data_IF_816549644356
#
_entry.id   IF_816549644356
#
_cell.length_a   1.000
_cell.length_b   1.000
_cell.length_c   1.000
_cell.angle_alpha   90.00
_cell.angle_beta   90.00
_cell.angle_gamma   90.00
#
_symmetry.space_group_name_H-M   'P 1'
#
loop_
_entity.id
_entity.type
_entity.pdbx_description
1 polymer ?
#
# COMPACT_ATOMS: atom_id res chain seq x y z
N UNK A 1 3.70 -24.58 -14.25
CA UNK A 1 3.46 -23.71 -13.75
C UNK A 1 2.04 -23.74 -12.45
N UNK A 2 3.58 -22.81 -11.60
CA UNK A 2 2.93 -23.57 -10.35
C UNK A 2 1.37 -22.09 -9.85
N UNK A 3 0.50 -23.07 -9.28
CA UNK A 3 -0.97 -21.96 -9.58
C UNK A 3 -0.65 -21.42 -7.65
N UNK A 4 -2.17 -20.83 -7.39
CA UNK A 4 -2.00 -20.31 -5.94
C UNK A 4 -3.70 -20.29 -5.95
N UNK A 5 -3.65 -20.81 -4.70
CA UNK A 5 -4.91 -21.26 -3.79
C UNK A 5 -5.86 -19.83 -3.95
N UNK A 6 -7.59 -20.28 -5.27
CA UNK A 6 -8.00 -19.64 -5.46
C UNK A 6 -8.88 -19.10 -4.22
N UNK A 7 -9.20 -19.57 -3.34
CA UNK A 7 -10.40 -19.24 -2.24
C UNK A 7 -8.94 -18.25 -1.34
N UNK A 8 -8.21 -19.04 -0.85
CA UNK A 8 -7.40 -18.03 -0.51
C UNK A 8 -6.97 -16.36 -1.21
N UNK A 9 -6.62 -16.68 -2.15
CA UNK A 9 -6.71 -15.60 -2.72
C UNK A 9 -8.20 -14.42 -2.77
N UNK A 10 -9.28 -14.99 -3.20
CA UNK A 10 -10.36 -13.79 -2.89
C UNK A 10 -10.74 -13.61 -1.46
N UNK A 11 -10.15 -14.57 -0.80
CA UNK A 11 -10.58 -13.94 0.97
C UNK A 11 -10.01 -12.54 1.26
N UNK A 12 -8.88 -12.78 0.77
CA UNK A 12 -8.01 -11.47 1.15
C UNK A 12 -8.20 -10.35 0.20
N UNK A 13 -8.70 -10.76 -1.62
CA UNK A 13 -9.52 -9.66 -2.01
C UNK A 13 -10.78 -8.89 -1.79
N UNK A 14 -12.09 -9.78 -1.23
CA UNK A 14 -13.21 -9.39 -0.83
C UNK A 14 -13.87 -9.27 -2.03
N UNK A 15 -14.07 -8.66 -2.72
CA UNK A 15 -15.33 -7.84 -3.57
C UNK A 15 -14.41 -7.79 -4.95
N UNK A 16 -13.24 -7.36 -4.55
CA UNK A 16 -12.09 -6.55 -5.46
C UNK A 16 -11.85 -7.65 -6.85
N UNK A 17 -11.56 -7.81 -7.98
CA UNK A 17 -10.97 -8.83 -9.21
C UNK A 17 -9.88 -8.34 -9.67
N UNK A 18 -9.52 -7.08 -8.99
CA UNK A 18 -7.70 -6.74 -8.79
C UNK A 18 -6.88 -6.79 -7.90
N UNK A 19 -5.84 -6.44 -7.96
CA UNK A 19 -4.81 -6.98 -6.78
C UNK A 19 -3.59 -6.28 -7.31
N UNK A 20 -2.75 -5.38 -6.54
CA UNK A 20 -1.53 -5.50 -6.61
C UNK A 20 -0.21 -5.94 -5.55
N UNK A 21 0.34 -7.11 -6.55
CA UNK A 21 1.09 -7.78 -5.93
C UNK A 21 2.53 -6.94 -5.38
N UNK A 22 3.35 -6.96 -4.40
CA UNK A 22 4.51 -6.59 -4.16
C UNK A 22 4.99 -7.06 -2.90
N UNK A 23 6.57 -7.13 -2.90
CA UNK A 23 7.01 -8.07 -1.35
C UNK A 23 9.02 -7.80 -1.94
N UNK A 24 9.24 -8.70 -0.85
CA UNK A 24 10.76 -9.59 -0.83
C UNK A 24 10.82 -10.25 -2.48
N UNK A 25 12.12 -10.02 -2.89
CA UNK A 25 12.19 -10.93 -4.17
C UNK A 25 12.51 -12.49 -3.66
N UNK A 26 13.22 -12.31 -2.29
CA UNK A 26 13.28 -13.75 -2.14
C UNK A 26 12.07 -14.77 -1.38
N UNK A 27 11.03 -14.01 -1.73
CA UNK A 27 9.61 -14.21 -1.20
C UNK A 27 8.56 -14.88 -2.52
N UNK A 28 9.03 -14.36 -3.94
CA UNK A 28 8.54 -14.98 -4.73
C UNK A 28 7.11 -14.33 -5.33
N UNK A 29 7.38 -13.29 -5.08
CA UNK A 29 5.94 -11.95 -5.07
C UNK A 29 5.63 -12.13 -6.89
N UNK A 30 6.56 -12.46 -7.87
CA UNK A 30 6.78 -12.16 -9.34
C UNK A 30 5.81 -13.68 -9.34
N UNK A 31 6.33 -14.58 -9.05
CA UNK A 31 5.65 -16.44 -9.36
C UNK A 31 4.15 -16.29 -8.66
N UNK A 32 4.08 -15.49 -7.51
CA UNK A 32 2.91 -15.54 -7.14
C UNK A 32 1.78 -14.43 -7.83
N UNK A 33 2.27 -12.92 -8.06
CA UNK A 33 1.42 -12.78 -8.96
C UNK A 33 0.98 -13.10 -10.71
N UNK A 34 2.02 -13.85 -11.20
CA UNK A 34 1.65 -14.50 -12.30
C UNK A 34 0.68 -15.95 -12.51
N UNK A 35 0.62 -16.21 -11.13
CA UNK A 35 0.00 -17.42 -10.24
C UNK A 35 -1.16 -16.76 -10.39
N UNK A 36 -1.52 -15.43 -9.93
CA UNK A 36 -3.04 -15.14 -9.76
C UNK A 36 -3.69 -14.50 -11.15
N UNK A 37 -2.70 -14.28 -11.75
CA UNK A 37 -3.10 -13.50 -13.00
C UNK A 37 -3.69 -15.19 -14.16
N UNK A 38 -3.74 -16.62 -13.58
CA UNK A 38 -4.19 -17.85 -14.01
C UNK A 38 -5.41 -18.17 -13.54
N UNK A 39 -5.94 -17.26 -12.57
CA UNK A 39 -6.87 -17.24 -12.16
C UNK A 39 -8.30 -17.04 -12.84
N UNK A 40 -8.88 -17.49 -12.79
CA UNK A 40 -10.48 -16.88 -14.15
C UNK A 40 -11.17 -15.52 -13.34
N UNK A 41 -11.08 -14.62 -14.19
CA UNK A 41 -11.65 -13.37 -13.40
C UNK A 41 -11.17 -12.54 -12.53
N UNK A 42 -9.38 -12.59 -12.13
CA UNK A 42 -8.66 -12.08 -11.23
C UNK A 42 -7.42 -11.63 -12.52
N UNK A 43 -7.29 -10.52 -11.68
CA UNK A 43 -6.07 -9.45 -12.55
C UNK A 43 -5.05 -9.15 -11.19
N UNK A 44 -4.04 -9.36 -11.94
CA UNK A 44 -2.80 -8.88 -10.40
C UNK A 44 -2.13 -8.36 -11.23
N UNK A 45 -1.64 -7.11 -10.93
CA UNK A 45 -0.63 -6.22 -11.31
C UNK A 45 0.72 -6.28 -10.62
N UNK A 46 1.93 -6.90 -11.15
CA UNK A 46 3.31 -6.26 -10.48
C UNK A 46 3.12 -4.73 -10.51
N UNK A 47 3.40 -4.46 -9.24
CA UNK A 47 4.23 -3.30 -8.51
C UNK A 47 4.96 -2.43 -9.84
N UNK A 48 5.60 -3.41 -10.59
CA UNK A 48 6.88 -2.43 -11.51
C UNK A 48 5.61 -1.88 -12.81
N UNK A 49 4.26 -2.95 -13.06
CA UNK A 49 3.78 -2.95 -14.43
C UNK A 49 2.23 -2.46 -14.06
N UNK A 50 2.18 -1.61 -12.37
CA UNK A 50 1.16 -0.96 -12.19
C UNK A 50 1.12 0.04 -12.86
N UNK A 51 -0.20 0.82 -13.75
CA UNK A 51 -0.06 2.15 -14.06
C UNK A 51 -0.77 3.12 -12.99
N UNK A 52 0.09 4.02 -12.41
CA UNK A 52 -0.15 5.42 -11.24
C UNK A 52 -0.16 6.26 -11.76
N UNK A 53 -1.43 6.92 -11.09
CA UNK A 53 -1.53 8.04 -11.53
C UNK A 53 -0.09 9.34 -11.30
N UNK A 54 0.31 9.78 -12.09
CA UNK A 54 1.14 10.80 -11.99
C UNK A 54 1.08 12.04 -10.87
N UNK A 55 -0.06 11.83 -10.96
CA UNK A 55 -0.66 13.64 -10.09
C UNK A 55 0.22 13.32 -8.36
N UNK A 56 0.85 12.23 -8.21
CA UNK A 56 1.52 12.00 -6.81
C UNK A 56 3.01 12.21 -6.91
N UNK A 57 2.87 12.32 -8.05
CA UNK A 57 4.66 12.82 -8.38
C UNK A 57 5.19 13.95 -8.01
N UNK A 58 6.12 14.25 -7.15
CA UNK A 58 6.91 15.43 -7.11
C UNK A 58 7.86 15.48 -8.45
N UNK A 59 7.31 16.82 -9.73
CA UNK A 59 8.07 16.94 -10.91
C UNK A 59 9.09 17.82 -10.33
N UNK A 60 9.33 18.06 -9.37
CA UNK A 60 10.93 18.98 -9.17
C UNK A 60 12.24 17.56 -8.82
N UNK A 61 11.58 16.75 -8.54
CA UNK A 61 12.67 15.35 -8.17
C UNK A 61 13.18 14.38 -9.46
N UNK A 62 14.54 14.43 -9.79
CA UNK A 62 14.45 13.22 -10.82
C UNK A 62 14.33 11.89 -10.05
N UNK A 63 13.69 11.11 -10.39
CA UNK A 63 12.89 9.90 -10.35
C UNK A 63 14.02 8.90 -10.75
N UNK A 64 14.52 8.33 -9.41
CA UNK A 64 14.95 7.08 -9.01
C UNK A 64 14.28 5.76 -9.08
N UNK A 65 14.84 4.74 -9.69
CA UNK A 65 14.01 3.38 -9.44
C UNK A 65 13.31 3.04 -7.66
N UNK A 66 14.17 3.63 -6.72
CA UNK A 66 14.27 3.34 -5.26
C UNK A 66 12.30 4.68 -5.21
N UNK A 67 12.17 5.80 -5.47
CA UNK A 67 10.90 6.16 -5.32
C UNK A 67 9.91 5.84 -5.86
N UNK A 68 9.80 4.94 -7.30
CA UNK A 68 8.72 4.61 -7.63
C UNK A 68 8.10 4.02 -7.22
N UNK A 69 8.20 2.73 -6.16
CA UNK A 69 7.19 2.19 -5.76
C UNK A 69 6.24 2.65 -4.22
N UNK A 70 7.19 3.46 -3.61
CA UNK A 70 6.59 4.91 -2.69
C UNK A 70 5.55 5.41 -3.50
N UNK A 71 5.89 5.67 -4.53
CA UNK A 71 4.52 6.79 -5.19
C UNK A 71 3.51 6.00 -5.38
N UNK A 72 3.63 4.86 -5.97
CA UNK A 72 2.66 3.93 -5.94
C UNK A 72 1.97 3.51 -5.16
N UNK A 73 2.44 2.98 -3.96
CA UNK A 73 1.79 2.81 -2.35
C UNK A 73 0.51 4.37 -2.36
N UNK A 74 1.61 5.65 -2.56
CA UNK A 74 0.26 6.78 -2.30
C UNK A 74 -0.39 6.64 -3.19
N UNK A 75 -0.33 6.58 -5.05
CA UNK A 75 -1.31 6.66 -5.90
C UNK A 75 -2.61 5.34 -5.47
N UNK A 76 -2.33 4.38 -5.24
CA UNK A 76 -2.77 3.05 -4.74
C UNK A 76 -4.05 3.52 -3.04
N UNK A 77 -3.49 4.27 -2.30
CA UNK A 77 -4.11 4.21 -1.31
C UNK A 77 -5.45 5.61 -1.54
N UNK A 78 -4.73 6.72 -2.31
CA UNK A 78 -5.56 8.14 -3.10
C UNK A 78 -6.96 7.30 -3.98
N UNK A 79 -6.07 6.25 -4.65
CA UNK A 79 -7.17 5.98 -5.73
C UNK A 79 -8.20 4.86 -4.93
N UNK A 80 -8.07 4.14 -4.12
CA UNK A 80 -8.59 3.41 -2.99
C UNK A 80 -9.69 4.37 -2.17
N UNK A 81 -8.85 5.42 -2.15
CA UNK A 81 -9.55 6.53 -1.00
C UNK A 81 -11.36 7.41 -1.57
N UNK A 82 -10.79 7.60 -3.04
CA UNK A 82 -11.26 7.92 -3.98
C UNK A 82 -12.62 6.72 -4.38
N UNK A 83 -12.08 5.53 -4.59
CA UNK A 83 -13.08 4.64 -5.12
C UNK A 83 -14.19 4.31 -3.53
N UNK A 84 -13.59 4.21 -2.42
CA UNK A 84 -14.41 4.25 -1.25
C UNK A 84 -15.47 5.39 -1.22
N UNK A 85 -15.20 6.35 -1.47
CA UNK A 85 -16.11 7.65 -1.61
C UNK A 85 -17.05 7.42 -2.88
N UNK A 86 -16.72 6.50 -4.17
CA UNK A 86 -17.68 6.37 -5.14
C UNK A 86 -18.41 4.80 -4.79
N UNK A 87 -18.45 4.07 -3.81
CA UNK A 87 -19.18 3.07 -3.22
C UNK A 87 -18.27 2.00 -4.11
N UNK A 88 -17.29 2.02 -4.69
CA UNK A 88 -16.42 0.75 -5.40
C UNK A 88 -15.34 0.17 -4.52
N UNK A 89 -15.26 -0.91 -4.64
CA UNK A 89 -14.36 -1.59 -4.40
C UNK A 89 -12.75 -1.07 -4.13
N UNK A 90 -12.10 -1.72 -2.58
CA UNK A 90 -10.53 -1.30 -2.85
C UNK A 90 -9.46 -2.58 -3.54
N UNK A 91 -9.10 -1.92 -4.16
CA UNK A 91 -7.90 -3.04 -4.87
C UNK A 91 -7.01 -3.13 -3.42
N UNK A 92 -6.94 -4.43 -3.24
CA UNK A 92 -5.79 -4.56 -1.96
C UNK A 92 -4.47 -4.62 -2.71
N UNK A 93 -3.31 -4.96 -1.45
CA UNK A 93 -1.98 -4.33 -2.22
C UNK A 93 -1.45 -5.55 -1.31
N UNK A 94 -0.80 -6.88 -2.14
CA UNK A 94 -0.19 -7.95 -1.09
C UNK A 94 0.81 -7.71 -1.19
N UNK A 95 1.21 -7.42 -0.24
CA UNK A 95 2.97 -7.14 0.49
C UNK A 95 3.25 -8.66 1.07
N UNK A 96 4.08 -9.36 -0.19
CA UNK A 96 4.47 -10.77 0.24
C UNK A 96 5.77 -10.43 1.23
N UNK A 97 5.74 -10.47 2.63
CA UNK A 97 6.32 -11.13 3.33
C UNK A 97 6.93 -11.96 4.05
N UNK A 98 6.61 -13.09 3.60
CA UNK A 98 7.02 -14.72 4.03
C UNK A 98 6.85 -15.35 3.07
N UNK A 99 7.96 -16.42 3.04
CA UNK A 99 7.44 -18.08 1.88
C UNK A 99 7.97 -18.80 3.18
N UNK A 100 6.88 -20.10 3.31
CA UNK A 100 7.44 -21.03 4.07
C UNK A 100 7.50 -20.40 5.45
N UNK A 101 8.69 -21.08 6.65
CA UNK A 101 9.55 -20.99 7.61
C UNK A 101 10.24 -19.48 7.62
N UNK A 102 10.45 -19.13 6.65
CA UNK A 102 11.14 -17.41 6.35
C UNK A 102 9.90 -16.44 6.46
N UNK A 103 10.35 -15.48 7.31
CA UNK A 103 9.66 -13.98 6.95
C UNK A 103 11.03 -13.15 7.01
N UNK A 104 10.27 -11.46 6.50
CA UNK A 104 11.07 -10.32 6.89
C UNK A 104 12.24 -10.76 8.38
N UNK A 105 12.61 -9.67 8.65
CA UNK A 105 13.26 -9.35 10.09
C UNK A 105 12.38 -7.89 10.07
N UNK A 106 11.92 -7.87 11.78
CA UNK A 106 11.19 -6.48 12.29
C UNK A 106 12.00 -5.56 12.27
N UNK A 107 12.84 -6.22 13.02
CA UNK A 107 14.45 -5.36 13.20
C UNK A 107 14.87 -4.83 11.98
N UNK A 108 14.86 -4.72 11.21
CA UNK A 108 15.83 -4.36 9.84
C UNK A 108 14.83 -3.40 9.13
N UNK A 109 13.05 -3.67 9.40
CA UNK A 109 12.61 -1.87 9.17
C UNK A 109 12.72 -0.94 9.59
N UNK A 110 13.20 -1.07 10.73
CA UNK A 110 13.11 0.31 11.50
C UNK A 110 14.67 0.87 11.55
N UNK A 111 15.68 -0.04 11.15
CA UNK A 111 16.97 0.38 10.86
C UNK A 111 17.46 0.83 9.90
N UNK A 112 18.43 1.40 9.91
CA UNK A 112 19.56 2.65 8.74
C UNK A 112 20.24 1.98 8.44
N UNK A 113 20.35 0.79 8.43
CA UNK A 113 21.59 0.08 7.31
C UNK A 113 21.45 -0.11 5.97
N UNK A 114 22.48 -0.13 5.42
CA UNK A 114 22.32 -0.06 3.82
C UNK A 114 22.17 -1.88 4.03
N UNK A 115 20.43 -2.09 3.24
CA UNK A 115 19.91 -3.33 2.84
C UNK A 115 21.16 -4.39 2.56
N UNK A 116 21.65 -5.12 3.09
CA UNK A 116 22.26 -6.14 2.12
C UNK A 116 21.79 -6.82 1.16
N UNK A 117 20.34 -6.84 0.70
CA UNK A 117 19.45 -7.01 -0.26
C UNK A 117 19.37 -5.71 -1.35
N UNK A 118 20.75 -5.62 -1.87
CA UNK A 118 21.05 -4.67 -3.00
C UNK A 118 19.94 -4.48 -3.97
N UNK A 119 19.44 -5.25 -4.42
CA UNK A 119 17.88 -5.30 -5.01
C UNK A 119 16.98 -5.65 -4.74
N UNK A 120 15.72 -5.19 -4.54
CA UNK A 120 14.34 -5.26 -4.05
C UNK A 120 13.88 -4.46 -3.00
N UNK A 121 13.88 -3.08 -3.24
CA UNK A 121 12.99 -1.80 -2.53
C UNK A 121 11.52 -2.98 -1.51
N UNK A 122 11.71 -2.55 -0.10
CA UNK A 122 10.87 -2.94 0.91
C UNK A 122 10.92 -2.74 1.80
N UNK A 123 11.83 -2.34 2.72
CA UNK A 123 11.90 -1.53 4.09
C UNK A 123 11.41 0.02 3.97
N UNK A 124 11.89 -0.07 3.09
CA UNK A 124 11.45 2.34 3.53
C UNK A 124 9.85 1.91 2.32
N UNK A 125 9.19 0.92 1.93
CA UNK A 125 7.98 0.72 1.30
C UNK A 125 7.28 0.17 2.60
N UNK A 126 7.60 -0.52 3.33
CA UNK A 126 6.70 -0.73 4.29
C UNK A 126 7.02 0.10 5.65
N UNK A 127 7.80 0.92 5.50
CA UNK A 127 7.60 2.23 6.19
C UNK A 127 7.10 3.57 5.64
N UNK A 128 6.54 3.68 4.65
CA UNK A 128 5.63 4.33 3.84
C UNK A 128 4.20 3.80 4.26
N UNK A 129 3.85 2.41 3.84
CA UNK A 129 2.35 2.06 4.48
C UNK A 129 2.36 2.55 6.26
N UNK A 130 2.96 1.80 7.00
CA UNK A 130 2.44 2.32 8.09
C UNK A 130 2.45 3.95 8.02
N UNK A 131 2.92 5.07 7.48
CA UNK A 131 2.80 6.17 7.02
C UNK A 131 1.19 6.85 7.18
N UNK A 132 1.47 5.98 5.77
CA UNK A 132 -0.43 6.12 5.29
C UNK A 132 -1.60 5.72 6.07
N UNK A 133 -1.32 4.85 6.79
CA UNK A 133 -2.15 4.16 7.78
C UNK A 133 -2.29 4.87 9.11
N UNK A 134 -1.58 5.69 9.35
CA UNK A 134 -1.62 6.90 10.74
C UNK A 134 -1.31 8.33 10.57
N UNK A 135 -0.80 8.54 9.44
CA UNK A 135 -0.28 9.93 9.62
C UNK A 135 -1.12 11.24 8.62
N UNK A 136 -2.48 10.57 8.27
CA UNK A 136 -3.33 11.39 7.48
C UNK A 136 -4.88 11.27 7.46
N UNK A 137 -5.14 11.26 8.50
CA UNK A 137 -6.52 11.10 8.82
C UNK A 137 -7.29 10.14 8.80
N UNK A 138 -7.86 10.09 9.62
CA UNK A 138 -8.82 9.04 10.14
C UNK A 138 -9.43 8.03 9.17
N UNK A 139 -10.35 8.63 8.10
CA UNK A 139 -10.99 8.12 6.87
C UNK A 139 -9.77 7.39 5.91
N UNK A 140 -8.77 8.51 5.22
CA UNK A 140 -7.67 7.78 4.36
C UNK A 140 -6.70 6.86 5.18
N UNK A 141 -6.55 6.79 6.89
CA UNK A 141 -5.23 5.85 7.44
C UNK A 141 -6.37 4.84 7.76
N UNK A 142 -7.95 4.83 7.80
CA UNK A 142 -9.06 3.40 7.29
C UNK A 142 -8.46 2.67 6.21
N UNK A 143 -8.84 3.82 5.50
CA UNK A 143 -8.75 2.77 3.64
C UNK A 143 -7.43 2.55 3.45
N UNK A 144 -6.17 3.10 3.96
CA UNK A 144 -4.83 2.47 3.91
C UNK A 144 -4.59 1.32 4.76
N UNK A 145 -5.29 0.81 5.82
CA UNK A 145 -5.36 -0.45 6.26
C UNK A 145 -5.75 -1.74 6.05
N UNK A 146 -7.11 -1.13 5.05
CA UNK A 146 -7.95 -1.79 3.89
C UNK A 146 -7.18 -2.30 2.80
N UNK A 147 -6.27 -1.33 2.85
CA UNK A 147 -5.35 -1.65 0.90
C UNK A 147 -4.47 -2.57 1.24
N UNK A 148 -3.40 -2.23 2.43
CA UNK A 148 -2.54 -3.35 2.77
C UNK A 148 -2.26 -4.49 3.26
N UNK A 149 -2.88 -5.80 2.19
CA UNK A 149 -2.54 -6.96 3.06
C UNK A 149 -1.13 -7.50 3.37
N UNK A 150 -0.71 -7.92 4.38
CA UNK A 150 0.61 -8.61 4.50
C UNK A 150 0.16 -10.11 4.69
N UNK A 151 0.83 -10.57 3.29
CA UNK A 151 1.04 -12.03 2.99
C UNK A 151 2.15 -12.53 3.29
N UNK A 152 1.75 -14.00 3.61
CA UNK A 152 2.79 -14.91 3.90
C UNK A 152 2.36 -15.98 3.35
N UNK A 153 3.24 -16.72 1.86
CA UNK A 153 2.77 -17.53 1.10
C UNK A 153 3.33 -19.30 1.72
N UNK A 154 2.85 -20.09 1.55
CA UNK A 154 3.20 -21.43 2.06
C UNK A 154 3.10 -22.15 0.59
N UNK A 155 4.24 -22.65 0.64
CA UNK A 155 4.29 -23.95 -0.81
C UNK A 155 3.77 -25.28 -0.53
N UNK A 156 3.00 -25.41 -1.44
CA UNK A 156 2.39 -26.86 -1.55
C UNK A 156 2.88 -27.86 -2.66
N UNK A 157 2.50 -28.50 -3.03
CA UNK A 157 2.68 -29.57 -3.99
C UNK A 157 1.68 -29.11 -5.18
N UNK A 158 0.70 -28.11 -4.58
CA UNK A 158 -0.04 -28.07 -6.21
C UNK A 158 0.34 -26.38 -6.85
N UNK A 159 1.26 -25.40 -5.45
CA UNK A 159 1.21 -23.88 -5.83
C UNK A 159 1.36 -23.25 -4.43
N UNK A 160 0.91 -21.99 -4.46
CA UNK A 160 1.17 -21.21 -3.22
C UNK A 160 -0.02 -21.57 -2.45
N UNK A 161 -0.51 -21.52 -1.21
CA UNK A 161 -1.81 -20.68 -0.10
C UNK A 161 -1.10 -19.54 0.42
N UNK A 162 -2.16 -18.78 0.38
CA UNK A 162 -1.70 -17.42 1.08
C UNK A 162 -2.36 -17.29 2.30
N UNK A 163 -1.75 -16.66 3.21
CA UNK A 163 -2.24 -16.23 4.78
C UNK A 163 -2.22 -15.26 4.82
N UNK A 164 -3.20 -14.29 5.27
CA UNK A 164 -3.20 -12.79 5.95
C UNK A 164 -1.90 -12.89 6.96
N UNK A 165 -1.20 -11.84 7.70
CA UNK A 165 -0.06 -11.60 8.87
C UNK A 165 -0.63 -10.41 9.21
N UNK A 166 -0.67 -10.31 10.57
CA UNK A 166 -0.85 -9.22 10.85
C UNK A 166 0.17 -7.84 10.59
N UNK A 167 -0.34 -6.77 10.35
CA UNK A 167 0.83 -5.55 9.52
C UNK A 167 1.90 -5.57 11.27
N UNK A 168 2.96 -5.52 10.66
CA UNK A 168 4.53 -5.34 11.41
C UNK A 168 4.68 -4.24 12.70
N UNK A 169 3.28 -2.60 11.98
CA UNK A 169 3.14 -2.46 13.14
C UNK A 169 2.67 -2.14 14.43
N UNK A 170 1.61 -3.78 14.45
CA UNK A 170 1.03 -3.78 15.55
C UNK A 170 1.87 -4.23 16.94
N UNK A 171 3.44 -4.80 16.16
CA UNK A 171 4.32 -5.25 17.20
C UNK A 171 4.79 -4.43 18.16
N UNK A 172 4.78 -4.75 19.11
CA UNK A 172 5.50 -3.69 20.47
C UNK A 172 7.41 -3.38 20.23
N UNK A 173 7.63 -4.03 19.46
CA UNK A 173 8.78 -4.20 18.94
C UNK A 173 8.88 -2.74 18.14
N UNK A 174 8.26 -3.09 17.11
CA UNK A 174 7.89 -2.11 15.81
C UNK A 174 8.12 -0.52 17.11
N UNK A 175 6.85 0.33 17.64
CA UNK A 175 6.58 0.65 18.07
C UNK A 175 7.58 1.72 19.15
N UNK A 176 8.62 0.51 19.99
CA UNK A 176 9.68 1.54 20.43
C UNK A 176 10.48 1.39 19.76
N UNK A 177 11.03 1.27 18.28
CA UNK A 177 12.38 1.46 17.66
C UNK A 177 11.54 2.37 16.69
N UNK A 178 10.43 2.73 16.13
CA UNK A 178 10.12 4.02 15.63
C UNK A 178 10.19 5.23 16.01
N UNK A 179 9.86 5.20 17.70
CA UNK A 179 9.64 6.21 18.47
C UNK A 179 11.23 6.53 18.62
N UNK A 180 12.18 5.40 18.94
CA UNK A 180 13.63 6.11 19.14
C UNK A 180 14.08 6.76 17.68
N UNK A 181 13.73 5.93 16.37
CA UNK A 181 14.13 6.33 15.38
C UNK A 181 13.15 8.11 15.05
N UNK A 182 12.30 8.02 15.37
CA UNK A 182 11.60 9.48 15.27
C UNK A 182 12.30 10.76 16.21
N UNK A 183 12.51 10.38 17.28
CA UNK A 183 13.84 10.76 18.24
C UNK A 183 15.08 11.79 17.79
N UNK A 184 15.51 10.59 17.00
CA UNK A 184 16.86 11.16 16.21
C UNK A 184 16.97 11.30 14.57
N UNK A 185 15.92 11.65 14.30
CA UNK A 185 15.49 12.21 13.23
C UNK A 185 15.18 14.27 13.65
N UNK A 186 14.63 14.45 14.94
CA UNK A 186 14.65 15.79 14.95
C UNK A 186 16.30 16.60 13.96
N UNK A 187 15.35 17.65 13.04
CA UNK A 187 16.14 18.05 12.49
C UNK A 187 16.79 19.53 13.29
N UNK A 188 17.87 19.62 12.87
CA UNK A 188 18.47 21.06 13.62
C UNK A 188 18.23 21.73 12.77
N UNK A 189 17.91 23.43 13.79
CA UNK A 189 16.84 24.70 13.57
C UNK A 189 17.62 24.86 12.32
N UNK A 190 16.69 25.22 11.20
CA UNK A 190 17.21 25.97 9.94
C UNK A 190 17.47 24.93 8.22
N UNK A 191 17.12 23.40 8.74
CA UNK A 191 17.30 22.76 7.68
C UNK A 191 16.05 23.03 6.88
N UNK A 192 16.01 22.56 5.69
CA UNK A 192 14.92 22.59 4.62
C UNK A 192 14.36 20.55 4.75
N UNK A 193 13.18 20.98 5.42
CA UNK A 193 12.85 19.32 5.31
C UNK A 193 12.17 18.81 4.58
N UNK A 194 12.97 17.96 3.26
CA UNK A 194 12.21 17.56 2.37
C UNK A 194 11.05 16.18 2.55
N UNK A 195 11.43 15.63 3.84
CA UNK A 195 10.26 15.18 4.84
C UNK A 195 8.92 15.59 4.68
N UNK A 196 9.17 16.80 4.97
CA UNK A 196 7.78 17.61 4.76
C UNK A 196 6.78 17.79 3.15
N UNK A 197 7.50 18.31 2.69
CA UNK A 197 6.82 18.44 1.32
C UNK A 197 6.19 17.54 0.45
N UNK A 198 6.74 15.95 0.83
CA UNK A 198 5.32 15.19 0.42
C UNK A 198 4.60 15.17 0.73
N UNK A 199 4.45 15.02 2.02
CA UNK A 199 3.56 15.12 3.12
C UNK A 199 2.34 16.39 2.79
N UNK A 200 2.73 17.38 2.64
CA UNK A 200 1.80 18.89 2.03
C UNK A 200 1.54 18.53 0.69
N UNK A 201 2.11 17.67 -0.17
CA UNK A 201 1.38 17.86 -1.29
C UNK A 201 0.25 16.62 -1.22
N UNK A 202 0.78 15.39 -0.83
CA UNK A 202 -0.32 14.49 -0.25
C UNK A 202 -1.73 15.20 0.09
N UNK A 203 -1.05 15.81 1.32
CA UNK A 203 -2.52 16.13 2.02
C UNK A 203 -3.39 17.35 0.76
N UNK A 204 -2.65 17.81 0.49
CA UNK A 204 -3.29 19.04 -0.77
C UNK A 204 -4.22 17.68 -1.98
N UNK A 205 -3.26 16.67 -1.88
CA UNK A 205 -3.94 15.56 -3.17
C UNK A 205 -5.74 14.83 -2.08
N UNK A 206 -5.33 14.69 -1.14
CA UNK A 206 -6.37 14.34 0.14
C UNK A 206 -7.38 15.08 0.03
N UNK A 207 -7.05 16.28 0.08
CA UNK A 207 -8.24 17.86 0.36
C UNK A 207 -8.75 18.02 -0.78
N UNK A 208 -8.19 17.70 -1.66
CA UNK A 208 -9.25 17.87 -3.24
C UNK A 208 -10.23 16.55 -3.64
N UNK A 209 -9.15 15.35 -3.54
CA UNK A 209 -10.45 14.28 -3.19
C UNK A 209 -11.89 14.35 -2.31
N UNK A 210 -11.54 14.62 -1.00
CA UNK A 210 -12.65 15.00 -0.15
C UNK A 210 -13.56 16.24 -0.39
N UNK A 211 -13.24 17.52 -1.15
CA UNK A 211 -14.05 18.18 -1.73
C UNK A 211 -15.39 17.83 -2.66
N UNK A 212 -14.48 16.88 -3.82
CA UNK A 212 -14.94 16.24 -4.15
C UNK A 212 -16.46 15.63 -4.45
N UNK A 213 -16.08 14.63 -3.35
CA UNK A 213 -16.64 14.17 -2.75
C UNK A 213 -18.23 14.77 -1.79
N UNK A 214 -18.04 15.44 -1.18
CA UNK A 214 -19.00 16.88 -0.74
C UNK A 214 -19.89 17.53 -1.43
N UNK A 215 -19.05 17.68 -2.74
CA UNK A 215 -19.84 18.55 -3.84
C UNK A 215 -21.02 17.65 -4.59
N UNK A 216 -20.32 16.42 -4.75
CA UNK A 216 -21.27 15.26 -5.18
C UNK A 216 -22.66 14.92 -4.16
N UNK A 217 -22.26 14.46 -3.30
CA UNK A 217 -23.23 14.23 -2.23
C UNK A 217 -23.89 15.81 -2.55
N UNK A 218 -23.80 16.74 -2.01
CA UNK A 218 -24.74 18.05 -2.70
C UNK A 218 -24.93 17.68 -3.87
N UNK A 219 -24.97 17.62 -4.57
CA UNK A 219 -25.56 17.80 -5.93
C UNK A 219 -26.85 16.49 -6.17
N UNK A 220 -26.54 15.67 -5.44
CA UNK A 220 -27.27 14.29 -5.03
C UNK A 220 -28.48 14.45 -4.15
N UNK A 221 -28.81 15.18 -3.46
CA UNK A 221 -29.22 15.93 -2.35
C UNK A 221 -30.42 16.70 -2.57
N UNK A 222 -29.82 17.76 -3.70
CA UNK A 222 -30.65 18.56 -4.68
C UNK A 222 -31.13 17.80 -5.13
N UNK A 223 -31.25 16.69 -6.08
CA UNK A 223 -31.89 16.01 -7.01
C UNK A 223 -32.65 15.13 -6.64
N UNK A 224 -32.61 14.34 -5.26
CA UNK A 224 -33.56 13.54 -4.66
C UNK A 224 -34.85 14.14 -4.16
N UNK A 225 -34.55 15.66 -3.69
CA UNK A 225 -35.73 16.58 -3.01
C UNK A 225 -36.56 17.38 -4.54
N UNK A 226 -36.49 16.88 -5.73
CA UNK A 226 -36.95 17.67 -7.44
C UNK A 226 -37.93 15.95 -7.96
N UNK A 227 -37.77 15.14 -6.95
CA UNK A 227 -38.25 13.93 -7.75
C UNK A 227 -39.39 13.57 -7.07
N UNK A 228 -40.15 14.46 -5.64
CA UNK A 228 -41.09 13.84 -4.92
C UNK A 228 -42.39 14.99 -5.36
N UNK A 229 -43.12 14.88 -6.51
CA UNK A 229 -44.15 14.90 -6.81
C UNK A 229 -45.07 14.99 -5.21
#
# INVERSE_FOLDING_TARGET
>A
MKTVDEESVKAICGESKEVVVYGFGNFNYLEICEAINALSGMKAYNSEDYDYSMEVFDKRQTMGQYDHFKYLLNALVLENYKKQQNGQPITPLFFVVGLDKKSYDLARISARAPDPFEKGVTLTELRRCYKLAHEFGDKLNEVAQQTFKFVKATSTPNGYVLEVVDPFWEEKEWQQQWTTRKQSTKSLPGSVNKNNFWRENYRNLIDKATTKEEENETLDQNQSDQTNP
#
